data_IF_123501515165
#
_entry.id   IF_123501515165
#
_cell.length_a   1.000
_cell.length_b   1.000
_cell.length_c   1.000
_cell.angle_alpha   90.00
_cell.angle_beta   90.00
_cell.angle_gamma   90.00
#
_symmetry.space_group_name_H-M   'P 1'
#
loop_
_entity.id
_entity.type
_entity.pdbx_description
1 polymer ?
#
# COMPACT_ATOMS: atom_id res chain seq x y z
N UNK A 1 7.51 4.54 -25.70
CA UNK A 1 7.73 4.13 -24.21
C UNK A 1 8.13 3.12 -24.01
N UNK A 2 9.42 3.68 -23.26
CA UNK A 2 10.44 2.37 -22.66
C UNK A 2 10.53 2.10 -21.21
N UNK A 3 9.93 1.46 -21.08
CA UNK A 3 9.73 1.14 -19.48
C UNK A 3 11.05 0.40 -18.47
N UNK A 4 11.48 1.16 -17.98
CA UNK A 4 12.65 0.55 -17.39
C UNK A 4 12.90 -0.31 -16.36
N UNK A 5 11.12 -0.60 -15.23
CA UNK A 5 11.59 -1.25 -14.36
C UNK A 5 9.65 -1.65 -14.05
N UNK A 6 9.80 -3.41 -13.47
CA UNK A 6 9.05 -3.58 -13.09
C UNK A 6 8.19 -4.16 -11.75
N UNK A 7 7.56 -4.04 -10.91
CA UNK A 7 6.93 -4.47 -10.32
C UNK A 7 5.90 -5.31 -10.01
N UNK A 8 5.60 -6.59 -9.24
CA UNK A 8 5.03 -7.83 -9.16
C UNK A 8 5.10 -8.33 -7.77
N UNK A 9 3.79 -8.58 -7.04
CA UNK A 9 3.57 -9.00 -5.56
C UNK A 9 3.23 -10.58 -5.58
N UNK A 10 3.97 -11.12 -4.83
CA UNK A 10 3.85 -12.68 -4.45
C UNK A 10 2.90 -12.94 -3.82
N UNK A 11 2.16 -13.99 -2.89
CA UNK A 11 1.61 -14.65 -2.08
C UNK A 11 2.13 -13.73 -0.78
N UNK A 12 3.49 -14.67 -0.81
CA UNK A 12 4.21 -14.08 -0.06
C UNK A 12 4.14 -12.92 0.86
N UNK A 13 4.19 -12.18 -0.15
CA UNK A 13 4.11 -10.26 0.28
C UNK A 13 2.76 -10.03 0.67
N UNK A 14 1.99 -10.89 0.48
CA UNK A 14 0.62 -10.64 0.88
C UNK A 14 0.55 -11.34 2.13
N UNK A 15 1.07 -12.56 2.64
CA UNK A 15 0.97 -12.95 3.45
C UNK A 15 1.80 -12.19 4.86
N UNK A 16 2.63 -11.45 4.47
CA UNK A 16 3.67 -11.17 5.30
C UNK A 16 3.07 -10.10 5.87
N UNK A 17 2.21 -9.29 4.35
CA UNK A 17 1.49 -7.70 4.64
C UNK A 17 0.80 -7.69 5.99
N UNK A 18 -0.09 -8.84 5.77
CA UNK A 18 -1.73 -9.06 6.32
C UNK A 18 -1.23 -9.62 8.02
N UNK A 19 0.01 -10.20 8.07
CA UNK A 19 0.11 -10.80 9.36
C UNK A 19 0.60 -9.44 10.17
N UNK A 20 1.42 -7.98 9.32
CA UNK A 20 2.08 -6.62 10.08
C UNK A 20 0.93 -6.29 9.91
N UNK A 21 0.16 -5.68 8.85
CA UNK A 21 -0.93 -4.60 9.06
C UNK A 21 -2.49 -5.61 9.99
N UNK A 22 -2.40 -6.89 9.99
CA UNK A 22 -4.13 -7.08 10.90
C UNK A 22 -4.83 -7.04 9.87
N UNK A 23 -4.84 -6.33 8.54
CA UNK A 23 -5.70 -6.78 7.53
C UNK A 23 -6.25 -7.88 7.16
N UNK A 24 -7.45 -8.15 7.74
CA UNK A 24 -8.40 -9.79 7.54
C UNK A 24 -8.60 -9.97 6.09
N UNK A 25 -8.69 -8.61 5.41
CA UNK A 25 -9.75 -8.60 4.11
C UNK A 25 -9.62 -10.16 3.37
N UNK A 26 -10.48 -10.81 3.33
CA UNK A 26 -10.51 -12.32 2.59
C UNK A 26 -10.38 -12.11 0.91
N UNK A 27 -10.22 -10.35 0.61
CA UNK A 27 -9.68 -10.28 -1.15
C UNK A 27 -8.77 -10.61 -1.02
N UNK A 28 -7.63 -9.99 -0.37
CA UNK A 28 -6.28 -10.21 0.16
C UNK A 28 -5.45 -11.97 0.69
N UNK A 29 -6.65 -12.18 0.79
CA UNK A 29 -5.69 -13.45 1.58
C UNK A 29 -6.46 -14.84 1.27
N UNK A 30 -7.78 -15.03 0.63
CA UNK A 30 -8.22 -15.70 0.39
C UNK A 30 -8.70 -16.19 -1.26
N UNK A 31 -7.78 -17.11 -1.97
CA UNK A 31 -7.83 -17.50 -3.39
C UNK A 31 -9.30 -17.45 -3.66
N UNK A 32 -9.90 -18.30 -2.57
CA UNK A 32 -11.59 -18.88 -3.30
C UNK A 32 -12.33 -18.06 -3.70
N UNK A 33 -12.30 -16.72 -2.78
CA UNK A 33 -13.15 -16.13 -1.96
C UNK A 33 -12.78 -14.48 -3.21
N UNK A 34 -11.77 -14.46 -3.45
CA UNK A 34 -11.59 -13.44 -4.30
C UNK A 34 -11.79 -13.96 -5.60
N UNK A 35 -11.23 -15.15 -5.95
CA UNK A 35 -12.20 -15.48 -7.56
C UNK A 35 -13.16 -15.68 -7.70
N UNK A 36 -14.79 -15.54 -6.82
CA UNK A 36 -15.35 -15.38 -6.51
C UNK A 36 -16.07 -13.43 -6.69
N UNK A 37 -15.13 -12.58 -6.30
CA UNK A 37 -15.47 -11.47 -6.50
C UNK A 37 -15.51 -10.68 -7.79
N UNK A 38 -15.89 -9.50 -7.87
CA UNK A 38 -15.99 -8.78 -9.34
C UNK A 38 -14.45 -8.56 -9.93
N UNK A 39 -13.21 -8.95 -9.19
CA UNK A 39 -11.94 -8.93 -9.24
C UNK A 39 -11.33 -9.67 -10.06
N UNK A 40 -11.81 -11.23 -9.92
CA UNK A 40 -11.23 -12.53 -10.61
C UNK A 40 -9.97 -13.28 -9.47
N UNK A 41 -9.28 -12.35 -9.20
CA UNK A 41 -8.51 -12.76 -8.33
C UNK A 41 -8.17 -12.25 -7.04
N UNK A 42 -6.62 -12.80 -5.98
CA UNK A 42 -6.79 -11.75 -5.44
C UNK A 42 -5.87 -10.26 -5.34
N UNK A 43 -6.28 -9.31 -4.62
CA UNK A 43 -6.16 -7.84 -5.05
C UNK A 43 -4.86 -8.21 -4.00
N UNK A 44 -4.22 -7.25 -4.34
CA UNK A 44 -2.65 -6.54 -2.92
C UNK A 44 -3.64 -5.43 -2.66
N UNK A 45 -2.89 -5.81 -1.28
CA UNK A 45 -3.21 -4.44 -0.33
C UNK A 45 -2.60 -2.90 -1.24
N UNK A 46 -3.68 -2.06 -1.30
CA UNK A 46 -3.24 -0.82 -1.59
C UNK A 46 -1.98 -0.26 -0.97
N UNK A 47 -2.05 -0.14 -0.02
CA UNK A 47 -0.88 0.43 0.86
C UNK A 47 0.54 -0.47 0.71
N UNK A 48 0.62 -1.64 0.34
CA UNK A 48 1.67 -2.95 0.40
C UNK A 48 1.99 -1.72 -1.22
N UNK A 49 1.33 -1.99 -2.42
CA UNK A 49 1.68 -1.07 -3.61
C UNK A 49 2.06 0.48 -3.58
N UNK A 50 1.55 0.87 -2.42
CA UNK A 50 2.28 2.42 -2.35
C UNK A 50 3.53 2.20 -1.39
N UNK A 51 3.85 1.76 -0.33
CA UNK A 51 5.35 1.27 0.37
C UNK A 51 6.03 0.68 -1.16
N UNK A 52 5.81 -0.37 -2.00
CA UNK A 52 6.40 -0.87 -2.78
C UNK A 52 6.82 0.30 -3.71
N UNK A 53 5.86 1.40 -4.14
CA UNK A 53 6.40 2.43 -4.92
C UNK A 53 7.05 3.15 -3.84
N UNK A 54 7.18 3.25 -3.09
CA UNK A 54 7.79 4.35 -2.21
C UNK A 54 9.13 4.13 -1.89
N UNK A 55 9.39 2.40 -1.65
CA UNK A 55 11.07 1.78 -1.71
C UNK A 55 11.57 2.16 -3.38
N UNK A 56 11.07 2.67 -4.21
CA UNK A 56 11.61 3.10 -5.77
C UNK A 56 11.87 4.69 -5.85
N UNK A 57 11.88 5.39 -4.78
CA UNK A 57 11.86 6.69 -4.96
C UNK A 57 13.47 7.04 -4.91
N UNK A 58 14.39 7.95 -4.86
CA UNK A 58 15.62 8.08 -4.22
C UNK A 58 15.85 8.37 -2.88
N UNK A 59 17.06 7.73 -2.63
CA UNK A 59 17.48 8.36 -1.22
C UNK A 59 17.50 9.69 -0.88
N UNK A 60 17.10 10.20 -0.09
CA UNK A 60 16.92 11.45 0.41
C UNK A 60 17.49 11.87 2.00
N UNK A 61 18.82 12.39 2.12
CA UNK A 61 18.96 11.78 3.47
C UNK A 61 19.03 13.03 4.35
N UNK A 62 19.57 14.48 3.67
CA UNK A 62 19.13 15.65 3.94
C UNK A 62 17.82 16.20 3.69
N UNK A 63 16.57 15.44 4.08
CA UNK A 63 15.25 15.68 3.95
C UNK A 63 14.14 14.50 4.32
N UNK A 64 13.13 15.31 4.89
CA UNK A 64 11.99 14.12 5.43
C UNK A 64 11.01 14.49 4.74
N UNK A 65 9.76 13.05 4.50
CA UNK A 65 8.90 13.30 4.33
C UNK A 65 8.02 13.73 5.09
N UNK A 66 7.37 14.85 4.79
CA UNK A 66 6.19 16.05 5.57
C UNK A 66 4.48 15.48 5.04
N UNK A 67 4.52 15.09 3.36
CA UNK A 67 2.88 14.58 3.36
C UNK A 67 3.43 13.59 2.40
N UNK A 68 2.41 12.34 2.22
CA UNK A 68 2.17 10.98 1.52
C UNK A 68 0.76 11.24 1.06
N UNK A 69 0.43 11.20 -0.01
CA UNK A 69 -0.72 10.97 -0.51
C UNK A 69 -0.81 9.70 -1.41
N UNK A 70 -1.80 8.79 -1.31
CA UNK A 70 -1.93 7.46 -2.37
C UNK A 70 -3.15 7.49 -3.30
N UNK A 71 -3.30 7.63 -4.12
CA UNK A 71 -4.63 7.77 -5.09
C UNK A 71 -4.89 6.09 -5.18
N UNK A 72 -5.53 4.95 -5.62
CA UNK A 72 -6.28 3.71 -5.81
C UNK A 72 -7.37 4.01 -6.44
N UNK A 73 -6.75 4.49 -8.35
CA UNK A 73 -8.14 4.08 -9.52
C UNK A 73 -8.05 3.22 -9.78
N UNK A 74 -7.00 1.55 -9.50
CA UNK A 74 -7.55 0.35 -9.76
C UNK A 74 -6.94 -0.23 -8.82
N UNK A 75 -7.86 -1.56 -8.94
CA UNK A 75 -7.11 -3.05 -8.37
C UNK A 75 -5.56 -3.31 -8.63
N UNK A 76 -4.52 -4.10 -7.96
CA UNK A 76 -3.51 -4.84 -8.44
C UNK A 76 -3.89 -5.88 -8.04
N UNK A 77 -3.46 -6.80 -9.08
CA UNK A 77 -3.71 -8.49 -8.79
C UNK A 77 -2.34 -9.30 -8.68
N UNK A 78 -2.33 -10.07 -7.53
CA UNK A 78 -0.98 -10.94 -7.51
C UNK A 78 -0.18 -11.65 -8.49
N UNK A 79 1.05 -11.93 -8.81
CA UNK A 79 1.47 -12.36 -9.84
C UNK A 79 1.53 -11.68 -11.15
N UNK A 80 1.08 -10.06 -11.48
CA UNK A 80 0.96 -9.33 -12.25
C UNK A 80 1.80 -8.92 -12.93
N UNK A 81 3.22 -8.37 -13.58
CA UNK A 81 4.17 -7.70 -13.67
C UNK A 81 3.59 -6.43 -14.08
N UNK A 82 3.96 -5.29 -13.45
CA UNK A 82 3.35 -3.74 -13.10
C UNK A 82 4.71 -2.99 -13.74
N UNK A 83 4.25 -1.93 -14.62
CA UNK A 83 4.95 -0.84 -14.89
C UNK A 83 4.88 0.43 -14.11
N UNK A 84 6.28 0.60 -13.33
CA UNK A 84 6.57 1.68 -12.46
C UNK A 84 6.75 3.24 -13.34
N UNK A 85 6.49 4.28 -13.17
CA UNK A 85 7.16 5.33 -13.59
C UNK A 85 7.54 6.38 -12.19
N UNK A 86 8.44 6.46 -11.93
CA UNK A 86 8.83 7.49 -10.68
C UNK A 86 9.49 9.08 -11.82
N UNK A 87 9.21 10.09 -10.84
CA UNK A 87 9.71 11.14 -11.46
C UNK A 87 9.73 12.11 -9.88
N UNK A 88 10.84 12.64 -10.03
CA UNK A 88 11.44 13.61 -8.65
C UNK A 88 11.97 14.85 -8.93
N UNK A 89 11.82 15.57 -7.84
CA UNK A 89 12.36 16.71 -7.81
C UNK A 89 12.79 16.92 -6.64
N UNK A 90 13.38 18.08 -6.27
CA UNK A 90 13.80 18.34 -4.77
C UNK A 90 12.66 18.45 -4.10
N UNK A 91 11.58 19.06 -3.95
CA UNK A 91 10.50 19.23 -3.24
C UNK A 91 9.45 18.05 -3.09
N UNK A 92 9.97 16.74 -3.89
CA UNK A 92 8.32 16.34 -4.45
C UNK A 92 9.09 15.28 -5.39
N UNK A 93 8.28 14.12 -5.17
CA UNK A 93 8.68 12.93 -5.59
C UNK A 93 6.52 11.79 -6.42
N UNK A 94 6.87 11.73 -6.79
CA UNK A 94 5.57 10.64 -8.00
C UNK A 94 6.22 9.87 -8.82
N UNK A 95 5.05 8.53 -7.51
CA UNK A 95 5.24 7.19 -8.47
C UNK A 95 4.36 6.90 -8.75
N UNK A 96 4.13 6.15 -10.17
CA UNK A 96 2.61 5.66 -10.83
C UNK A 96 2.91 4.25 -11.22
N UNK A 97 2.00 3.40 -10.71
CA UNK A 97 1.94 1.97 -11.28
C UNK A 97 0.96 1.97 -12.17
N UNK A 98 1.35 1.00 -13.53
CA UNK A 98 0.15 0.79 -13.93
C UNK A 98 0.14 -0.77 -14.97
N UNK A 99 -0.84 -0.71 -15.40
CA UNK A 99 -1.07 -1.77 -16.26
C UNK A 99 -1.29 -1.51 -17.42
N UNK A 100 -0.21 -1.79 -18.43
CA UNK A 100 -0.55 -1.41 -19.82
C UNK A 100 -0.50 0.59 -19.94
N UNK A 101 -1.53 0.80 -20.26
CA UNK A 101 -2.38 2.14 -20.12
C UNK A 101 -3.16 2.55 -19.20
N UNK A 102 -3.50 1.73 -18.31
CA UNK A 102 -4.35 1.86 -16.75
C UNK A 102 -3.32 2.36 -15.68
N UNK A 103 -3.78 3.28 -15.04
CA UNK A 103 -3.45 3.72 -13.83
C UNK A 103 -3.55 2.80 -12.92
N UNK A 104 -3.59 2.33 -12.25
CA UNK A 104 -3.50 1.65 -10.46
C UNK A 104 -3.64 1.76 -9.30
N UNK A 105 -2.55 3.05 -9.48
CA UNK A 105 -1.69 3.46 -7.91
C UNK A 105 -1.23 4.82 -8.21
N UNK A 106 -0.98 6.16 -8.03
CA UNK A 106 -0.58 7.02 -7.80
C UNK A 106 0.09 7.40 -6.54
N UNK A 107 0.84 7.65 -5.96
CA UNK A 107 1.88 7.74 -5.12
C UNK A 107 2.38 9.30 -5.12
N UNK A 108 1.99 10.48 -3.96
CA UNK A 108 3.09 11.70 -3.77
C UNK A 108 3.54 11.44 -2.52
N UNK A 109 4.56 11.97 -2.79
CA UNK A 109 5.47 12.43 -1.60
C UNK A 109 6.22 14.08 -1.57
N UNK A 110 6.00 14.77 -0.20
CA UNK A 110 6.43 16.02 -0.01
C UNK A 110 7.28 15.70 0.59
N UNK A 111 8.95 16.54 0.31
CA UNK A 111 9.85 16.65 1.11
C UNK A 111 10.42 18.02 1.37
N UNK A 112 10.67 18.20 2.77
CA UNK A 112 11.31 19.36 3.30
C UNK A 112 12.36 19.13 3.48
N UNK A 113 14.00 20.31 3.64
CA UNK A 113 14.94 20.39 3.98
C UNK A 113 14.93 19.77 5.80
N UNK A 114 16.07 19.09 6.27
CA UNK A 114 16.42 18.76 7.45
C UNK A 114 16.04 17.36 7.49
N UNK A 115 16.76 17.01 8.43
CA UNK A 115 17.06 15.61 9.03
C UNK A 115 15.35 14.84 9.52
N UNK A 116 15.02 13.24 9.71
CA UNK A 116 13.65 12.80 9.72
C UNK A 116 14.14 12.91 11.13
N UNK A 117 13.24 13.00 12.11
CA UNK A 117 13.86 12.28 13.79
C UNK A 117 13.39 11.15 13.79
N UNK A 118 14.08 10.49 14.22
CA UNK A 118 13.75 9.28 14.62
C UNK A 118 12.08 8.76 15.79
N UNK A 119 11.45 8.48 14.81
CA UNK A 119 10.34 8.33 16.29
C UNK A 119 10.51 6.69 16.56
N UNK A 120 10.10 7.25 18.33
CA UNK A 120 10.47 6.25 19.21
C UNK A 120 8.76 4.95 18.85
N UNK A 121 8.91 4.19 18.22
CA UNK A 121 7.81 2.94 17.98
C UNK A 121 7.24 2.76 19.55
N UNK A 122 6.20 3.43 20.37
CA UNK A 122 5.02 2.23 21.24
C UNK A 122 4.53 1.42 21.01
N UNK A 123 4.64 0.75 21.95
CA UNK A 123 4.09 -0.91 21.65
C UNK A 123 2.48 -0.48 21.37
N UNK A 124 1.88 -0.38 20.76
CA UNK A 124 0.33 -0.83 20.28
C UNK A 124 0.11 -2.21 20.54
N UNK A 125 -0.78 -2.58 20.95
CA UNK A 125 -1.92 -3.87 20.64
C UNK A 125 -3.06 -3.71 20.63
N UNK A 126 -3.37 -3.76 19.35
CA UNK A 126 -4.85 -3.26 18.48
C UNK A 126 -4.97 -4.65 17.46
N UNK A 127 -4.86 -6.11 17.75
CA UNK A 127 -4.85 -6.73 16.36
C UNK A 127 -6.36 -6.76 16.08
N UNK A 128 -6.53 -6.71 14.75
CA UNK A 128 -7.81 -7.19 14.33
C UNK A 128 -7.54 -9.28 14.07
N UNK A 129 -8.55 -9.77 14.67
CA UNK A 129 -8.65 -11.12 14.29
C UNK A 129 -9.60 -11.14 13.37
N UNK A 130 -10.45 -10.32 13.03
CA UNK A 130 -11.33 -10.76 11.86
C UNK A 130 -11.67 -9.61 11.23
N UNK A 131 -12.08 -9.82 9.63
CA UNK A 131 -12.56 -8.99 8.77
C UNK A 131 -14.09 -8.42 9.29
N UNK A 132 -13.93 -6.91 9.15
CA UNK A 132 -15.01 -6.30 9.37
C UNK A 132 -16.20 -6.61 8.41
N UNK A 133 -17.49 -7.21 8.71
CA UNK A 133 -18.49 -7.38 7.47
C UNK A 133 -19.05 -5.57 7.65
N UNK A 134 -19.57 -5.33 6.74
CA UNK A 134 -19.96 -4.03 6.36
C UNK A 134 -21.40 -4.10 5.31
N UNK A 135 -22.36 -4.05 5.49
CA UNK A 135 -23.31 -3.83 4.31
C UNK A 135 -23.28 -2.51 3.48
N UNK A 136 -24.40 -2.63 2.58
CA UNK A 136 -24.04 -1.17 1.85
C UNK A 136 -24.73 0.36 2.48
N UNK A 137 -25.62 -0.07 3.30
CA UNK A 137 -26.59 0.73 4.10
C UNK A 137 -25.44 1.46 5.15
N UNK A 138 -24.56 0.90 5.66
CA UNK A 138 -22.95 1.35 6.75
C UNK A 138 -22.23 2.06 5.54
N UNK A 139 -22.74 2.40 4.84
CA UNK A 139 -21.35 3.22 3.54
C UNK A 139 -22.19 4.50 2.96
N UNK A 140 -22.17 5.01 4.03
CA UNK A 140 -23.12 6.44 3.03
C UNK A 140 -21.29 7.24 3.10
N UNK A 141 -21.88 8.45 1.95
CA UNK A 141 -21.07 9.44 1.59
C UNK A 141 -20.56 10.25 3.12
N UNK A 142 -19.52 10.63 3.48
CA UNK A 142 -19.23 11.10 4.49
C UNK A 142 -18.81 10.49 5.80
N UNK A 143 -18.98 9.62 5.53
CA UNK A 143 -18.66 8.03 6.98
C UNK A 143 -17.15 8.11 7.36
N UNK A 144 -16.67 8.43 8.31
CA UNK A 144 -15.52 8.57 9.03
C UNK A 144 -15.37 7.28 10.21
N UNK A 145 -14.83 6.23 9.64
CA UNK A 145 -14.26 5.53 10.77
C UNK A 145 -12.64 5.82 11.71
N UNK A 146 -12.91 5.71 12.81
CA UNK A 146 -11.76 5.93 13.96
C UNK A 146 -11.95 4.74 14.41
N UNK A 147 -10.24 4.29 14.91
CA UNK A 147 -10.40 3.41 16.02
C UNK A 147 -8.67 3.65 16.16
N UNK A 148 -8.21 2.49 17.39
CA UNK A 148 -7.09 2.57 17.81
C UNK A 148 -6.13 1.18 16.64
N UNK A 149 -4.56 1.58 15.75
CA UNK A 149 -4.15 0.75 14.83
C UNK A 149 -2.70 0.66 15.42
N UNK A 150 -2.23 -0.78 15.67
CA UNK A 150 -0.87 -0.71 16.04
C UNK A 150 -0.07 -2.06 15.04
N UNK A 151 0.92 -2.13 14.59
CA UNK A 151 1.49 -3.32 13.85
C UNK A 151 1.94 -4.17 14.29
N UNK A 152 2.12 -5.54 13.87
CA UNK A 152 3.18 -6.45 14.91
C UNK A 152 4.58 -6.40 14.25
N UNK A 153 5.35 -5.73 15.15
CA UNK A 153 6.65 -5.84 15.61
C UNK A 153 7.51 -6.99 14.95
N UNK A 154 7.27 -7.95 15.51
CA UNK A 154 7.67 -9.56 15.08
C UNK A 154 7.70 -10.01 13.53
N UNK A 155 6.72 -9.19 13.08
CA UNK A 155 6.71 -9.21 10.99
C UNK A 155 7.83 -8.29 10.07
N UNK A 156 8.11 -7.39 10.50
CA UNK A 156 8.95 -6.44 10.14
C UNK A 156 9.99 -6.91 9.14
N UNK A 157 9.74 -7.77 8.19
CA UNK A 157 10.99 -7.66 7.40
C UNK A 157 10.16 -8.29 5.68
N UNK A 158 9.61 -6.89 5.35
CA UNK A 158 8.92 -6.79 4.18
C UNK A 158 9.72 -5.67 3.79
N UNK A 159 9.92 -5.87 2.21
CA UNK A 159 10.83 -6.11 1.53
C UNK A 159 12.54 -6.13 1.66
#
# INVERSE_FOLDING_TARGET
MNWSETLCFSPTDLQRFGEASHDRNPLHLSADYARKSPYGGQVVFGILGGLACLARLGDRPEEHLTSLTLDFPGAMLVGIPYQIEVKETAEKAIAKLYDGRRLLLKLTARFEAGTAVPIELEDGSAPRLDCRYLVPDDLKAGSTVSGQYAPSRGVFCIL
#
